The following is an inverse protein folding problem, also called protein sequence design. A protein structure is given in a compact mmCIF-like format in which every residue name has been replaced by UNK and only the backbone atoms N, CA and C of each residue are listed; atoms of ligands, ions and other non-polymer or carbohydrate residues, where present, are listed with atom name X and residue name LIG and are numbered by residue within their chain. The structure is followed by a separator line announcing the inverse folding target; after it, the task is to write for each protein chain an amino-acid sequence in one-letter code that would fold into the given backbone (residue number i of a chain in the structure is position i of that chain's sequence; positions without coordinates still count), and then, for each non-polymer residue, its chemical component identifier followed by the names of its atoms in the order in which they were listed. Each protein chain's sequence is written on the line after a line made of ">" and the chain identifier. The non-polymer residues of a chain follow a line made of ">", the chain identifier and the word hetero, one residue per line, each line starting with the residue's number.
data_IF_003058443813
#
_entry.id   IF_003058443813
#
_cell.length_a   1.000
_cell.length_b   1.000
_cell.length_c   1.000
_cell.angle_alpha   90.00
_cell.angle_beta   90.00
_cell.angle_gamma   90.00
#
_symmetry.space_group_name_H-M   'P 1'
#
loop_
_entity.id
_entity.type
_entity.pdbx_description
1 polymer ?
#
# COMPACT_ATOMS: atom_id res chain seq x y z
N UNK A 1 -15.64 -5.50 -3.57
CA UNK A 1 -14.42 -6.45 -2.57
C UNK A 1 -14.54 -7.91 -2.89
N UNK A 2 -13.15 -8.61 -2.78
CA UNK A 2 -13.04 -9.80 -3.22
C UNK A 2 -11.96 -10.12 -2.12
N UNK A 3 -12.11 -11.58 -1.34
CA UNK A 3 -11.02 -12.01 -0.69
C UNK A 3 -9.96 -13.15 -0.78
N UNK A 4 -9.13 -13.15 0.24
CA UNK A 4 -8.14 -14.03 0.14
C UNK A 4 -7.23 -14.07 0.93
N UNK A 5 -6.46 -14.72 1.39
CA UNK A 5 -5.85 -14.98 3.06
C UNK A 5 -4.62 -14.84 3.37
N UNK A 6 -3.88 -14.18 2.09
CA UNK A 6 -2.83 -13.50 2.43
C UNK A 6 -2.75 -12.21 2.00
N UNK A 7 -1.80 -11.10 2.41
CA UNK A 7 -1.57 -9.71 1.85
C UNK A 7 -0.77 -10.07 0.73
N UNK A 8 -0.15 -10.39 0.42
CA UNK A 8 0.81 -11.10 -1.02
C UNK A 8 0.06 -11.90 -1.77
N UNK A 9 -1.30 -12.32 -1.70
CA UNK A 9 -2.45 -12.41 -2.49
C UNK A 9 -3.26 -11.75 -3.05
N UNK A 10 -3.58 -10.88 -1.88
CA UNK A 10 -4.61 -9.73 -2.19
C UNK A 10 -3.26 -8.33 -3.26
N UNK A 11 -2.11 -8.21 -2.95
CA UNK A 11 -1.53 -7.51 -4.09
C UNK A 11 -1.50 -8.37 -5.31
N UNK A 12 -1.79 -9.75 -5.78
CA UNK A 12 -1.28 -10.08 -6.62
C UNK A 12 -2.71 -9.55 -7.55
N UNK A 13 -3.73 -9.90 -6.61
CA UNK A 13 -4.97 -9.75 -7.54
C UNK A 13 -5.42 -8.58 -7.30
N UNK A 14 -4.59 -7.52 -7.13
CA UNK A 14 -5.02 -5.82 -7.02
C UNK A 14 -3.99 -5.38 -8.53
N UNK A 15 -2.86 -5.97 -8.60
CA UNK A 15 -2.40 -5.88 -9.87
C UNK A 15 -3.06 -7.10 -11.49
N UNK A 16 -3.53 -7.22 -11.07
CA UNK A 16 -4.29 -8.78 -11.51
C UNK A 16 -5.52 -7.99 -12.42
N UNK A 17 -6.12 -7.33 -11.64
CA UNK A 17 -7.53 -6.15 -11.87
C UNK A 17 -7.53 -4.94 -13.02
N UNK A 18 -5.99 -4.22 -12.36
CA UNK A 18 -5.76 -3.29 -12.70
C UNK A 18 -4.65 -3.37 -14.60
N UNK A 19 -4.25 -4.35 -14.36
CA UNK A 19 -3.82 -5.03 -15.78
C UNK A 19 -4.98 -5.22 -16.85
N UNK A 20 -5.91 -5.64 -16.19
CA UNK A 20 -7.20 -6.69 -16.66
C UNK A 20 -7.84 -5.11 -17.79
N UNK A 21 -7.91 -3.89 -16.06
CA UNK A 21 -8.80 -3.09 -16.02
C UNK A 21 -8.26 -2.28 -17.29
N UNK A 22 -7.01 -1.85 -17.57
CA UNK A 22 -6.22 -0.86 -18.17
C UNK A 22 -6.04 -1.35 -19.58
N UNK A 23 -5.92 -2.75 -20.03
CA UNK A 23 -5.24 -3.16 -21.13
C UNK A 23 -3.84 -3.03 -21.39
N UNK A 24 -3.29 -2.25 -19.93
CA UNK A 24 -1.56 -2.18 -20.09
C UNK A 24 -0.82 -3.10 -19.00
N UNK A 25 0.42 -3.08 -19.12
CA UNK A 25 1.37 -3.79 -18.21
C UNK A 25 1.79 -3.69 -17.39
N UNK A 26 2.70 -2.43 -17.51
CA UNK A 26 3.75 -1.78 -16.30
C UNK A 26 2.73 -1.57 -15.01
N UNK A 27 3.90 -1.67 -13.99
CA UNK A 27 3.68 -1.12 -12.83
C UNK A 27 4.24 -0.92 -12.37
N UNK A 28 4.14 0.60 -11.85
CA UNK A 28 4.87 1.26 -10.70
C UNK A 28 5.13 0.85 -9.39
N UNK A 29 6.55 0.59 -8.79
CA UNK A 29 6.52 0.69 -7.38
C UNK A 29 7.52 1.62 -6.59
N UNK A 30 7.85 1.56 -5.53
CA UNK A 30 8.92 2.51 -5.19
C UNK A 30 10.40 2.15 -4.38
N UNK A 31 11.04 2.64 -4.22
CA UNK A 31 11.99 2.26 -3.50
C UNK A 31 11.59 2.25 -1.89
N UNK A 32 12.50 1.87 -1.02
CA UNK A 32 11.84 0.77 0.57
C UNK A 32 10.90 0.31 0.42
N UNK A 33 10.04 0.14 -0.59
CA UNK A 33 8.87 -0.48 -0.96
C UNK A 33 8.52 -2.20 -0.46
N UNK A 34 7.90 -2.67 0.31
CA UNK A 34 7.66 -3.47 1.03
C UNK A 34 6.43 -4.80 0.19
N UNK A 35 6.15 -5.10 -0.38
CA UNK A 35 4.17 -5.60 -0.70
C UNK A 35 4.49 -7.37 -1.19
N UNK A 36 5.34 -8.11 -0.29
CA UNK A 36 5.14 -9.52 -0.14
C UNK A 36 6.32 -10.40 -0.34
N UNK A 37 6.30 -11.67 -0.69
CA UNK A 37 7.28 -12.99 -0.60
C UNK A 37 6.86 -13.95 -1.51
N UNK A 38 5.95 -13.58 -2.41
CA UNK A 38 5.68 -14.53 -3.64
C UNK A 38 6.38 -14.03 -5.41
N UNK A 39 6.57 -14.20 -6.17
CA UNK A 39 7.22 -13.83 -7.31
C UNK A 39 6.95 -12.37 -7.94
N UNK A 40 5.97 -12.17 -7.82
CA UNK A 40 5.47 -10.83 -8.67
C UNK A 40 5.60 -9.68 -7.55
N UNK A 41 5.18 -9.85 -5.89
CA UNK A 41 5.25 -9.33 -4.79
C UNK A 41 6.94 -8.89 -4.46
N UNK A 42 7.64 -10.21 -4.60
CA UNK A 42 9.14 -9.78 -4.08
C UNK A 42 9.63 -8.79 -5.68
N UNK A 43 9.20 -9.66 -6.78
CA UNK A 43 9.73 -7.91 -7.12
C UNK A 43 9.62 -6.89 -7.05
N UNK A 44 8.02 -6.42 -6.68
CA UNK A 44 7.71 -5.00 -6.51
C UNK A 44 8.60 -4.85 -4.77
N UNK A 45 8.42 -6.07 -4.40
CA UNK A 45 9.84 -5.63 -3.04
C UNK A 45 11.09 -4.57 -2.98
N UNK A 46 11.68 -3.69 -2.26
CA UNK A 46 12.85 -3.24 -2.50
C UNK A 46 13.93 -3.82 -2.16
N UNK A 47 13.87 -4.45 -0.70
CA UNK A 47 15.20 -5.07 0.08
C UNK A 47 15.57 -6.42 -0.82
N UNK A 48 16.64 -6.48 -1.40
CA UNK A 48 17.31 -7.89 -1.65
C UNK A 48 17.37 -8.88 -0.39
N UNK A 49 17.87 -8.36 0.02
CA UNK A 49 18.69 -9.27 1.74
C UNK A 49 17.42 -8.63 2.47
N UNK A 50 16.27 -9.49 3.25
CA UNK A 50 16.37 -11.05 3.22
C UNK A 50 15.32 -11.94 2.33
N UNK A 51 15.04 -10.30 1.57
CA UNK A 51 13.70 -10.89 0.93
C UNK A 51 13.60 -11.80 -0.32
N UNK A 52 14.76 -11.50 -1.36
CA UNK A 52 14.46 -11.65 -2.51
C UNK A 52 15.68 -12.15 -3.27
N UNK A 53 16.96 -12.33 -2.61
CA UNK A 53 18.51 -13.21 -3.05
C UNK A 53 18.08 -14.13 -3.66
N UNK A 54 18.48 -14.48 -4.37
CA UNK A 54 18.55 -15.52 -5.05
C UNK A 54 16.79 -16.96 -5.23
N UNK A 55 15.90 -16.16 -5.23
CA UNK A 55 14.75 -16.39 -5.56
C UNK A 55 14.50 -16.08 -7.24
N UNK A 56 15.17 -14.97 -7.88
CA UNK A 56 14.71 -14.77 -9.06
C UNK A 56 14.40 -16.00 -9.99
N UNK A 57 14.07 -15.54 -11.58
CA UNK A 57 13.45 -14.36 -11.79
C UNK A 57 12.42 -14.21 -11.45
N UNK A 58 11.68 -12.68 -11.07
CA UNK A 58 10.47 -12.10 -10.98
C UNK A 58 9.92 -11.76 -12.10
N UNK A 59 8.64 -11.91 -11.98
CA UNK A 59 7.60 -10.97 -12.83
C UNK A 59 8.23 -9.89 -13.79
N UNK A 60 7.76 -9.67 -15.00
CA UNK A 60 8.27 -8.46 -16.04
C UNK A 60 7.23 -7.33 -15.44
N UNK A 61 7.77 -6.17 -16.23
CA UNK A 61 7.00 -5.14 -16.17
C UNK A 61 6.60 -4.22 -14.78
N UNK A 62 7.63 -4.24 -14.13
CA UNK A 62 7.88 -3.86 -12.82
C UNK A 62 8.89 -2.98 -12.69
N UNK A 63 8.66 -1.56 -12.55
CA UNK A 63 9.54 -0.60 -12.42
C UNK A 63 9.48 0.27 -11.24
N UNK A 64 10.87 0.51 -10.91
CA UNK A 64 10.95 1.04 -9.04
C UNK A 64 11.24 2.35 -9.81
N UNK A 65 11.14 3.35 -8.53
CA UNK A 65 11.22 4.73 -8.86
C UNK A 65 11.50 5.54 -7.32
N UNK A 66 12.08 6.51 -6.65
CA UNK A 66 11.92 6.97 -5.97
C UNK A 66 10.39 7.13 -4.88
N UNK A 67 10.16 7.31 -3.85
CA UNK A 67 9.13 7.74 -3.58
C UNK A 67 9.37 9.38 -2.56
N UNK A 68 8.69 9.99 -1.53
CA UNK A 68 8.99 10.67 -1.02
C UNK A 68 9.25 10.06 0.47
N UNK A 69 10.76 10.40 0.91
CA UNK A 69 11.45 10.40 2.22
C UNK A 69 11.91 11.49 2.70
N UNK A 70 11.12 12.61 3.63
CA UNK A 70 11.43 13.99 3.60
C UNK A 70 12.97 14.13 4.39
N UNK A 71 13.04 13.30 5.36
CA UNK A 71 13.83 13.33 6.26
C UNK A 71 15.35 13.18 5.74
N UNK A 72 15.34 12.40 4.67
CA UNK A 72 16.19 11.81 3.91
C UNK A 72 16.31 13.19 2.38
N UNK A 73 15.65 13.18 1.98
CA UNK A 73 15.26 14.25 0.87
C UNK A 73 15.31 15.28 0.63
N UNK A 74 14.64 16.02 1.83
CA UNK A 74 14.26 17.36 2.44
C UNK A 74 13.16 17.72 1.60
N UNK A 75 12.82 16.96 0.83
CA UNK A 75 11.54 17.77 -0.69
C UNK A 75 9.97 17.75 -0.03
N UNK A 76 9.26 18.51 -0.22
CA UNK A 76 8.40 18.74 -0.24
C UNK A 76 7.17 17.59 -1.06
N UNK A 77 5.93 17.73 -0.64
CA UNK A 77 4.79 16.64 -1.60
C UNK A 77 4.65 16.69 -3.01
N UNK A 78 4.71 17.90 -3.05
CA UNK A 78 5.06 18.16 -4.75
C UNK A 78 6.10 18.11 -5.60
N UNK A 79 7.23 18.64 -4.70
CA UNK A 79 8.59 18.38 -5.23
C UNK A 79 9.17 17.33 -5.53
N UNK A 80 8.98 16.30 -4.41
CA UNK A 80 8.98 14.53 -4.69
C UNK A 80 7.88 14.04 -5.24
N UNK A 81 6.47 14.20 -5.72
CA UNK A 81 5.89 13.85 -6.90
C UNK A 81 6.18 14.32 -8.30
N UNK A 82 6.67 15.28 -8.41
CA UNK A 82 7.36 16.36 -9.80
C UNK A 82 8.51 14.70 -9.70
N UNK A 83 9.56 14.79 -9.19
CA UNK A 83 10.39 14.30 -9.31
C UNK A 83 10.21 12.08 -9.37
N UNK A 84 9.25 11.91 -8.51
CA UNK A 84 8.66 10.81 -9.25
C UNK A 84 7.95 10.61 -10.56
N UNK A 85 7.10 11.19 -11.00
CA UNK A 85 6.13 11.34 -12.28
C UNK A 85 7.46 11.12 -13.04
N UNK A 86 8.33 12.62 -13.07
CA UNK A 86 9.09 12.45 -14.09
C UNK A 86 9.96 11.33 -14.42
N UNK A 87 10.60 10.21 -13.41
CA UNK A 87 11.04 9.13 -13.24
C UNK A 87 10.17 8.28 -13.92
N UNK A 88 9.02 7.90 -13.50
CA UNK A 88 7.80 7.08 -14.70
C UNK A 88 7.62 7.33 -16.21
N UNK A 89 7.89 8.53 -16.18
CA UNK A 89 7.62 9.39 -17.71
C UNK A 89 8.78 8.51 -18.47
N UNK A 90 9.94 9.15 -17.99
CA UNK A 90 11.47 8.40 -18.51
C UNK A 90 11.52 7.08 -18.53
N UNK A 91 11.01 6.41 -17.46
CA UNK A 91 11.46 4.80 -17.49
C UNK A 91 9.84 4.41 -18.41
N UNK A 92 9.37 4.42 -17.98
CA UNK A 92 7.43 3.79 -18.74
C UNK A 92 7.02 4.39 -19.73
N UNK A 93 6.68 5.78 -19.73
CA UNK A 93 5.99 6.14 -20.12
C UNK A 93 4.15 6.08 -19.58
N UNK A 94 4.09 7.18 -19.92
CA UNK A 94 2.73 7.35 -18.72
C UNK A 94 1.41 6.56 -19.53
N UNK A 95 1.26 6.54 -20.85
CA UNK A 95 0.19 5.55 -21.62
C UNK A 95 0.54 3.64 -21.68
N UNK A 96 1.71 3.31 -20.87
CA UNK A 96 1.98 2.01 -20.63
C UNK A 96 1.97 1.90 -19.15
N UNK A 97 1.36 2.62 -18.18
CA UNK A 97 1.33 1.95 -17.07
C UNK A 97 -0.10 1.80 -16.73
N UNK A 98 -0.14 0.25 -16.04
CA UNK A 98 -1.55 -0.13 -15.82
C UNK A 98 -2.00 0.52 -13.86
N UNK A 99 -0.85 0.25 -13.28
CA UNK A 99 -0.92 1.01 -11.82
C UNK A 99 0.59 1.30 -11.37
N UNK A 100 -0.01 2.59 -10.42
CA UNK A 100 1.03 2.77 -9.21
C UNK A 100 0.31 2.31 -8.09
N UNK A 101 1.25 1.76 -7.44
CA UNK A 101 1.22 0.68 -6.41
C UNK A 101 2.13 1.46 -5.18
N UNK A 102 1.63 1.30 -3.91
CA UNK A 102 2.31 2.29 -2.42
C UNK A 102 1.77 1.71 -1.65
N UNK A 103 2.73 1.66 -0.33
CA UNK A 103 2.32 1.77 0.90
C UNK A 103 2.16 3.18 1.53
N UNK A 104 0.80 3.77 1.59
CA UNK A 104 1.16 4.88 2.00
C UNK A 104 1.45 5.84 3.21
N UNK A 105 2.12 4.39 4.19
CA UNK A 105 3.09 4.84 4.86
C UNK A 105 4.11 3.31 5.01
N UNK A 106 5.14 3.49 4.55
CA UNK A 106 5.92 2.54 4.17
C UNK A 106 6.38 2.19 5.55
N UNK A 107 5.79 0.44 5.88
CA UNK A 107 6.12 -0.29 7.00
C UNK A 107 7.58 -0.88 6.82
N UNK A 108 8.39 -1.71 6.72
CA UNK A 108 9.57 -2.61 6.14
C UNK A 108 10.34 -1.86 5.49
N UNK A 109 10.06 -0.42 5.27
CA UNK A 109 11.06 0.56 4.79
C UNK A 109 11.95 1.22 5.88
N UNK A 110 10.90 1.52 6.99
CA UNK A 110 11.39 2.20 8.19
C UNK A 110 10.41 3.25 8.50
N UNK A 111 9.08 2.68 8.44
CA UNK A 111 8.06 3.68 9.09
C UNK A 111 8.26 4.97 8.32
N UNK A 112 8.08 5.19 7.03
CA UNK A 112 8.49 6.62 6.31
C UNK A 112 6.99 7.23 6.01
N UNK A 113 6.86 7.57 6.48
CA UNK A 113 6.21 8.69 5.98
C UNK A 113 6.25 9.75 4.88
N UNK A 114 5.45 9.71 3.77
CA UNK A 114 5.54 10.75 2.55
C UNK A 114 5.42 12.28 3.16
N UNK A 115 5.81 13.60 2.70
CA UNK A 115 5.67 14.44 3.09
C UNK A 115 4.07 14.90 2.23
N UNK A 116 3.02 15.78 2.92
CA UNK A 116 1.92 15.90 2.68
C UNK A 116 1.94 16.19 1.39
N UNK A 117 0.64 16.05 0.66
CA UNK A 117 0.32 15.79 -0.77
C UNK A 117 1.05 14.95 -1.78
N UNK A 118 1.83 14.41 -1.15
CA UNK A 118 2.62 13.69 -2.28
C UNK A 118 1.70 12.78 -2.72
N UNK A 119 1.00 12.01 -2.16
CA UNK A 119 0.15 10.91 -2.65
C UNK A 119 -1.41 11.44 -2.67
N UNK A 120 -1.60 12.45 -2.77
CA UNK A 120 -2.40 13.38 -3.36
C UNK A 120 -2.32 13.79 -5.12
N UNK A 121 -0.91 14.24 -5.16
CA UNK A 121 -0.18 14.33 -6.43
C UNK A 121 -0.02 13.20 -7.38
N UNK A 122 0.25 11.87 -6.98
CA UNK A 122 0.44 10.75 -7.50
C UNK A 122 -0.96 10.49 -8.26
N UNK A 123 -1.97 10.28 -6.99
CA UNK A 123 -3.53 10.18 -7.23
C UNK A 123 -3.89 10.77 -8.32
N UNK A 124 -3.92 12.09 -8.35
CA UNK A 124 -4.27 12.78 -9.44
C UNK A 124 -3.56 12.47 -10.97
N UNK A 125 -2.18 12.26 -10.82
CA UNK A 125 -1.16 11.65 -12.30
C UNK A 125 -1.84 10.49 -12.69
N UNK A 126 -1.88 9.56 -11.36
CA UNK A 126 -2.80 8.35 -12.29
C UNK A 126 -4.39 8.44 -13.22
N UNK A 127 -5.07 9.23 -12.22
CA UNK A 127 -6.28 9.66 -12.51
C UNK A 127 -6.38 10.41 -14.40
N UNK A 128 -5.21 11.19 -14.08
CA UNK A 128 -5.26 11.86 -15.55
C UNK A 128 -4.80 11.52 -16.36
N UNK A 129 -4.01 10.13 -16.38
CA UNK A 129 -3.40 9.23 -17.30
C UNK A 129 -4.11 8.24 -17.57
N UNK A 130 -5.43 7.69 -16.98
CA UNK A 130 -6.01 6.48 -16.85
C UNK A 130 -5.29 5.24 -16.31
N UNK A 131 -4.12 5.59 -15.16
CA UNK A 131 -3.37 4.59 -14.27
C UNK A 131 -4.34 4.13 -12.95
N UNK A 132 -4.49 3.22 -12.50
CA UNK A 132 -5.01 2.57 -11.29
C UNK A 132 -4.01 2.79 -10.35
N UNK A 133 -4.48 3.85 -9.08
CA UNK A 133 -3.69 3.88 -8.07
C UNK A 133 -4.26 3.18 -6.99
N UNK A 134 -3.33 1.96 -6.55
CA UNK A 134 -3.19 0.98 -5.97
C UNK A 134 -2.59 1.37 -3.82
N UNK A 135 -3.45 1.51 -3.37
CA UNK A 135 -2.99 1.87 -1.62
C UNK A 135 -2.59 0.31 -1.24
N UNK A 136 -1.83 0.21 -0.98
CA UNK A 136 -1.19 -1.36 0.14
C UNK A 136 -1.51 -0.98 1.32
N UNK A 137 -2.52 -0.60 1.89
CA UNK A 137 -2.83 -0.59 3.36
C UNK A 137 -2.60 -1.85 4.19
N UNK A 138 -2.22 -2.63 4.02
CA UNK A 138 -1.85 -4.41 4.53
C UNK A 138 -1.44 -4.21 5.87
N UNK A 139 -0.21 -3.30 5.86
CA UNK A 139 0.08 -2.67 7.55
C UNK A 139 -0.47 -1.85 7.80
N UNK A 140 -0.76 -0.60 7.11
CA UNK A 140 -1.02 0.97 7.80
C UNK A 140 -2.20 0.86 7.91
N UNK A 141 -3.37 0.45 7.68
CA UNK A 141 -4.49 0.25 7.17
C UNK A 141 -5.66 -0.43 8.68
N UNK A 142 -6.35 -0.45 8.87
CA UNK A 142 -7.48 -1.15 10.07
C UNK A 142 -7.03 -0.36 11.04
N UNK A 143 -7.26 0.75 11.62
CA UNK A 143 -6.90 1.22 12.82
C UNK A 143 -5.07 1.57 12.51
N UNK A 144 -4.99 1.11 12.24
CA UNK A 144 -3.20 1.15 12.70
C UNK A 144 -2.51 2.72 12.86
N UNK A 145 -2.98 3.27 12.68
CA UNK A 145 -2.47 4.88 11.98
C UNK A 145 -3.69 6.12 12.79
N UNK A 146 -4.76 5.56 13.47
CA UNK A 146 -5.33 6.48 14.45
C UNK A 146 -6.77 6.73 13.21
N UNK A 147 -6.92 6.45 12.08
CA UNK A 147 -7.74 6.42 10.54
C UNK A 147 -8.02 4.87 10.39
N UNK A 148 -9.15 4.72 10.02
CA UNK A 148 -9.62 3.52 9.01
C UNK A 148 -8.23 2.94 8.36
N UNK A 149 -7.82 4.16 6.93
CA UNK A 149 -7.02 3.63 6.59
C UNK A 149 -5.70 4.71 6.73
N UNK A 150 -4.70 4.60 6.21
CA UNK A 150 -3.89 6.46 5.97
C UNK A 150 -3.85 6.73 4.69
N UNK A 151 -4.53 6.62 4.04
CA UNK A 151 -4.77 7.09 3.26
C UNK A 151 -5.84 8.58 3.59
N UNK A 152 -6.40 8.12 4.66
CA UNK A 152 -7.51 9.16 5.16
C UNK A 152 -7.15 9.94 5.56
N UNK A 153 -5.54 10.38 5.94
CA UNK A 153 -5.02 11.68 6.49
C UNK A 153 -4.68 12.37 5.68
N UNK A 154 -4.94 12.45 4.34
CA UNK A 154 -4.61 13.23 3.26
C UNK A 154 -6.08 13.24 2.41
N UNK A 155 -7.21 12.71 2.83
CA UNK A 155 -8.46 12.35 2.09
C UNK A 155 -8.23 11.77 0.65
N UNK A 156 -7.45 10.93 0.33
CA UNK A 156 -6.36 10.22 -0.53
C UNK A 156 -7.90 9.34 -0.93
N UNK A 157 -8.67 8.95 -1.90
CA UNK A 157 -9.52 7.59 -1.99
C UNK A 157 -8.57 7.04 -3.36
N UNK A 158 -8.36 6.02 -2.82
CA UNK A 158 -7.45 5.16 -3.85
C UNK A 158 -8.24 4.44 -4.74
N UNK A 159 -8.48 3.80 -6.16
CA UNK A 159 -9.14 3.10 -6.91
C UNK A 159 -9.01 1.63 -6.59
N UNK A 160 -7.97 0.79 -5.95
CA UNK A 160 -8.24 -0.44 -4.92
C UNK A 160 -7.25 0.09 -3.88
N UNK A 161 -7.88 -0.91 -2.90
CA UNK A 161 -6.83 -0.79 -1.14
C UNK A 161 -6.97 -2.56 -1.21
N UNK A 162 -5.60 -2.51 -0.90
CA UNK A 162 -5.43 -3.81 0.03
C UNK A 162 -5.16 -4.10 1.11
N UNK A 163 -5.95 -4.82 1.62
CA UNK A 163 -5.87 -5.22 3.26
C UNK A 163 -5.71 -6.09 3.69
N UNK A 164 -4.95 -6.51 4.54
CA UNK A 164 -4.70 -7.73 5.58
C UNK A 164 -4.56 -7.76 7.14
N UNK A 165 -2.78 -8.58 7.23
CA UNK A 165 -2.64 -8.74 8.79
C UNK A 165 -3.71 -7.79 9.88
N UNK A 166 -4.37 -7.15 10.21
CA UNK A 166 -4.85 -6.65 11.50
C UNK A 166 -6.78 -6.96 10.76
N UNK A 167 -6.91 -7.06 10.09
CA UNK A 167 -7.81 -7.46 9.73
C UNK A 167 -8.59 -8.73 10.07
N UNK A 168 -8.66 -9.32 10.34
CA UNK A 168 -8.80 -10.72 10.99
C UNK A 168 -8.59 -11.42 12.34
N UNK A 169 -7.59 -10.41 13.09
CA UNK A 169 -7.49 -10.49 14.98
C UNK A 169 -6.66 -11.65 14.28
N UNK A 170 -5.47 -12.19 13.45
CA UNK A 170 -4.82 -13.43 13.54
C UNK A 170 -5.22 -14.69 12.64
N UNK A 171 -6.31 -14.73 12.04
CA UNK A 171 -6.41 -15.52 11.14
C UNK A 171 -5.78 -15.16 9.69
N UNK A 172 -6.08 -16.25 8.74
CA UNK A 172 -5.54 -16.06 7.21
C UNK A 172 -7.18 -15.17 7.08
N UNK A 173 -6.72 -14.06 6.71
CA UNK A 173 -7.82 -12.74 5.69
C UNK A 173 -6.82 -11.86 5.10
N UNK A 174 -7.03 -11.65 3.70
CA UNK A 174 -6.71 -10.15 3.16
C UNK A 174 -8.17 -10.02 2.02
N UNK A 175 -8.10 -8.85 1.80
CA UNK A 175 -8.89 -8.47 1.14
C UNK A 175 -8.53 -7.28 -0.50
N UNK A 176 -9.34 -7.10 -1.19
CA UNK A 176 -8.64 -6.12 -2.25
C UNK A 176 -10.28 -5.62 -2.59
N UNK A 177 -10.41 -4.48 -2.42
CA UNK A 177 -11.46 -3.31 -2.39
C UNK A 177 -11.08 -2.46 -3.54
N UNK A 178 -11.85 -1.81 -4.10
CA UNK A 178 -12.50 -1.16 -5.39
C UNK A 178 -13.53 -0.56 -5.97
N UNK A 179 -13.45 0.40 -7.04
CA UNK A 179 -14.60 0.82 -7.62
C UNK A 179 -15.18 -0.45 -8.13
N UNK A 180 -16.84 -0.12 -8.20
CA UNK A 180 -17.04 -1.58 -8.98
C UNK A 180 -16.74 -1.78 -10.51
N UNK A 181 -16.46 -0.36 -11.30
CA UNK A 181 -15.75 -0.45 -12.33
C UNK A 181 -14.92 -1.46 -13.04
N UNK A 182 -13.45 -0.98 -11.71
CA UNK A 182 -11.95 -1.79 -11.90
C UNK A 182 -12.26 -3.18 -10.73
N UNK A 183 -13.72 -3.36 -10.45
CA UNK A 183 -13.37 -4.44 -9.71
C UNK A 183 -14.28 -5.60 -10.65
N UNK A 184 -15.65 -5.32 -11.33
CA UNK A 184 -16.03 -5.85 -12.80
C UNK A 184 -15.40 -6.24 -14.11
N UNK A 185 -14.32 -6.17 -13.85
CA UNK A 185 -13.24 -5.79 -15.27
C UNK A 185 -12.87 -6.99 -15.08
N UNK A 186 -13.10 -7.85 -14.13
CA UNK A 186 -12.37 -9.64 -13.79
C UNK A 186 -13.93 -10.39 -14.28
N UNK A 187 -13.53 -11.02 -14.99
CA UNK A 187 -14.97 -12.34 -15.29
C UNK A 187 -14.93 -12.99 -14.73
N UNK A 188 -15.96 -13.77 -14.10
CA UNK A 188 -16.42 -14.77 -13.10
C UNK A 188 -15.59 -15.82 -12.83
N UNK A 189 -15.07 -16.13 -11.40
CA UNK A 189 -13.82 -17.18 -11.48
C UNK A 189 -12.21 -16.47 -11.83
N UNK A 190 -12.27 -15.20 -12.85
CA UNK A 190 -10.96 -14.74 -12.61
C UNK A 190 -10.23 -14.49 -11.76
N UNK A 191 -10.90 -14.60 -10.27
CA UNK A 191 -10.21 -13.99 -8.81
C UNK A 191 -10.99 -15.16 -8.00
N UNK A 192 -9.86 -15.81 -7.16
CA UNK A 192 -10.40 -16.53 -6.18
C UNK A 192 -9.56 -17.47 -5.72
N UNK A 193 -9.46 -18.47 -4.24
CA UNK A 193 -8.18 -19.26 -3.83
C UNK A 193 -9.16 -20.19 -3.36
N UNK A 194 -8.84 -21.57 -3.15
CA UNK A 194 -10.18 -22.75 -2.53
C UNK A 194 -10.59 -22.31 -1.04
N UNK A 195 -9.39 -21.22 -0.32
CA UNK A 195 -9.65 -21.19 1.33
C UNK A 195 -10.51 -19.31 1.05
N UNK A 196 -10.45 -18.88 0.35
CA UNK A 196 -10.65 -17.50 0.28
C UNK A 196 -12.14 -17.26 0.60
N UNK A 197 -11.96 -16.16 1.85
CA UNK A 197 -13.49 -15.69 2.44
C UNK A 197 -13.73 -17.22 3.24
N UNK A 198 -13.15 -17.59 4.07
CA UNK A 198 -13.80 -19.04 5.01
C UNK A 198 -14.53 -18.45 6.05
N UNK A 199 -15.50 -18.91 6.53
CA UNK A 199 -16.24 -18.27 7.19
C UNK A 199 -15.39 -18.30 8.78
N UNK A 200 -14.54 -19.14 9.04
CA UNK A 200 -14.07 -18.46 10.98
C UNK A 200 -13.33 -16.95 10.26
N UNK A 201 -12.68 -16.94 9.21
CA UNK A 201 -11.49 -15.69 9.35
C UNK A 201 -12.90 -14.93 8.73
N UNK A 202 -13.63 -14.81 8.19
CA UNK A 202 -14.58 -13.41 8.20
C UNK A 202 -15.26 -13.60 9.37
N UNK A 203 -15.64 -14.51 10.46
CA UNK A 203 -15.99 -14.15 11.40
C UNK A 203 -15.57 -13.44 12.62
N UNK A 204 -14.32 -13.96 12.22
CA UNK A 204 -13.12 -13.23 13.14
C UNK A 204 -12.93 -11.63 12.96
N UNK A 205 -12.71 -11.63 11.74
CA UNK A 205 -12.59 -9.97 10.98
C UNK A 205 -14.02 -9.04 11.35
N UNK A 206 -15.36 -9.51 11.31
CA UNK A 206 -16.42 -9.29 12.02
C UNK A 206 -16.70 -8.86 13.67
N UNK A 207 -15.88 -9.54 14.08
CA UNK A 207 -15.56 -8.95 15.71
C UNK A 207 -13.93 -8.11 15.65
N UNK A 208 -13.24 -7.78 14.98
CA UNK A 208 -12.26 -7.30 15.52
C UNK A 208 -12.56 -5.71 14.95
N UNK A 209 -13.35 -5.74 13.83
CA UNK A 209 -13.90 -4.69 13.40
C UNK A 209 -15.04 -3.96 14.37
N UNK A 210 -15.95 -4.55 14.96
CA UNK A 210 -16.69 -4.51 16.71
C UNK A 210 -15.82 -3.84 17.19
N UNK A 211 -14.75 -4.83 17.46
CA UNK A 211 -13.65 -4.25 18.74
C UNK A 211 -12.90 -2.91 18.77
N UNK A 212 -12.42 -2.95 17.09
CA UNK A 212 -12.05 -1.26 17.23
C UNK A 212 -13.01 -0.37 17.10
N UNK A 213 -14.52 -0.49 16.91
CA UNK A 213 -15.00 0.47 16.90
C UNK A 213 -15.77 0.59 18.62
N UNK A 214 -16.20 -0.51 19.27
CA UNK A 214 -16.74 -0.40 21.14
C UNK A 214 -15.64 0.13 21.76
N UNK A 215 -14.46 -0.47 21.83
CA UNK A 215 -12.84 0.47 22.38
C UNK A 215 -12.29 1.96 21.76
N UNK A 216 -12.82 2.23 20.88
CA UNK A 216 -12.68 3.31 20.07
C UNK A 216 -10.39 3.19 20.18
N UNK A 217 -10.28 2.05 19.18
CA UNK A 217 -9.42 1.76 18.78
C UNK A 217 -8.40 3.06 18.00
N UNK A 218 -8.98 3.61 17.77
CA UNK A 218 -9.26 4.84 16.98
C UNK A 218 -8.08 5.97 17.27
N UNK A 219 -9.40 6.25 18.53
CA UNK A 219 -8.93 7.19 19.40
C UNK A 219 -7.53 6.62 20.18
N UNK A 220 -7.32 5.25 20.50
CA UNK A 220 -6.63 5.06 21.77
C UNK A 220 -4.70 4.94 20.75
N UNK A 221 -4.81 4.27 19.36
CA UNK A 221 -3.81 4.60 18.41
C UNK A 221 -3.32 6.03 18.50
N UNK A 222 -4.23 7.01 18.21
CA UNK A 222 -4.01 8.64 18.43
C UNK A 222 -3.05 8.68 19.57
N UNK A 223 -3.65 8.71 20.58
CA UNK A 223 -3.22 8.94 22.26
C UNK A 223 -1.73 8.55 22.33
N UNK A 224 -1.37 7.07 21.79
CA UNK A 224 -0.21 6.48 22.01
C UNK A 224 0.78 6.91 21.06
N UNK A 225 -0.03 7.70 19.51
CA UNK A 225 1.10 8.06 18.74
C UNK A 225 1.56 9.26 19.10
N UNK A 226 0.66 9.87 19.75
CA UNK A 226 1.48 10.98 20.00
C UNK A 226 2.06 11.32 21.28
N UNK A 227 1.95 10.45 21.98
CA UNK A 227 2.62 10.22 23.23
C UNK A 227 3.99 9.52 22.72
N UNK A 228 3.90 8.65 21.65
CA UNK A 228 5.23 8.39 21.37
C UNK A 228 6.36 9.35 20.37
N UNK A 229 5.11 10.26 19.30
CA UNK A 229 6.07 11.48 19.19
C UNK A 229 6.74 11.67 20.12
N UNK A 230 6.61 12.59 20.48
CA UNK A 230 6.71 13.21 21.66
C UNK A 230 7.99 12.83 22.54
N UNK A 231 7.92 11.77 22.63
CA UNK A 231 9.45 11.12 23.23
C UNK A 231 10.48 10.94 22.27
N UNK A 232 9.91 10.54 21.13
CA UNK A 232 11.32 10.85 20.04
C UNK A 232 11.63 12.04 19.68
N UNK A 233 11.04 12.88 19.51
CA UNK A 233 11.07 14.36 19.39
C UNK A 233 12.21 15.10 20.81
N UNK A 234 11.80 14.30 21.53
CA UNK A 234 12.67 14.68 23.00
C UNK A 234 14.27 14.09 23.14
N UNK A 235 14.02 12.62 22.25
CA UNK A 235 15.51 12.28 22.35
C UNK A 235 16.36 12.76 21.19
N UNK A 236 15.46 13.15 20.36
CA UNK A 236 15.70 14.15 18.68
C UNK A 236 16.77 15.07 19.25
N UNK A 237 16.17 15.93 19.87
CA UNK A 237 16.97 16.85 20.50
C UNK A 237 17.75 16.97 21.38
N UNK A 238 18.18 15.37 21.66
CA UNK A 238 19.74 15.61 22.61
C UNK A 238 20.34 14.63 21.83
N UNK A 239 20.16 13.50 20.90
CA UNK A 239 21.23 13.22 19.81
C UNK A 239 21.13 13.24 18.95
N UNK A 240 21.43 14.05 17.88
CA UNK A 240 21.70 14.56 16.20
C UNK A 240 21.74 13.27 15.64
N UNK A 241 22.10 11.75 15.90
CA UNK A 241 21.82 10.77 15.30
C UNK A 241 20.32 10.25 14.86
N UNK A 242 19.54 10.39 16.33
CA UNK A 242 18.15 9.81 15.53
C UNK A 242 17.11 11.08 14.90
N UNK A 243 16.73 10.64 13.57
CA UNK A 243 16.06 11.17 12.99
C UNK A 243 14.49 11.59 12.87
#
# INVERSE_FOLDING_TARGET
>A
TALFNSGAEAVENAIKLARKHTGRQAVVCFDHAFHGRTSLTMGLTAKVAPYKGGFGPFSPELYRVPGSYPYRDGLDGEAAAERTISQIEKQVGASSVAAVIIEPIQGEGGFIVPAPGFLTALQRWCHDNGAVFIADEIQSGIARTGAWFACDHEGVVPDLVTTAKGLAGGTPLSAVTGSAEIMDSAEPGALGGTYCGNPLACAAALATLDMIEEHDLLGRARTIGETGIRLMEQWKAKDPRIG
#
